data_IF_001453367231
#
_entry.id   IF_001453367231
#
_cell.length_a   1.000
_cell.length_b   1.000
_cell.length_c   1.000
_cell.angle_alpha   90.00
_cell.angle_beta   90.00
_cell.angle_gamma   90.00
#
_symmetry.space_group_name_H-M   'P 1'
#
loop_
_entity.id
_entity.type
_entity.pdbx_description
1 polymer ?
#
# COMPACT_ATOMS: atom_id res chain seq x y z
N UNK A 1 48.20 12.86 65.56
CA UNK A 1 47.86 13.27 64.29
C UNK A 1 48.28 12.44 63.82
N UNK A 2 47.30 12.46 63.01
CA UNK A 2 46.57 12.49 61.24
C UNK A 2 47.65 12.65 60.55
N UNK A 3 47.68 11.95 59.13
CA UNK A 3 46.77 11.44 58.26
C UNK A 3 47.15 10.53 57.16
N UNK A 4 46.47 10.09 56.45
CA UNK A 4 45.92 9.96 55.06
C UNK A 4 46.77 9.44 54.30
N UNK A 5 46.27 8.20 53.07
CA UNK A 5 45.35 8.03 52.35
C UNK A 5 45.33 6.26 51.99
N UNK A 6 44.24 6.02 52.55
CA UNK A 6 43.76 4.49 51.73
C UNK A 6 42.92 4.92 50.73
N UNK A 7 42.27 4.76 49.89
CA UNK A 7 41.49 5.03 48.70
C UNK A 7 41.69 3.77 47.71
N UNK A 8 41.85 2.76 48.02
CA UNK A 8 41.50 1.32 47.03
C UNK A 8 40.50 1.65 46.04
N UNK A 9 41.31 1.58 44.70
CA UNK A 9 40.41 1.46 43.60
C UNK A 9 39.70 0.73 43.27
N UNK A 10 38.60 0.25 43.53
CA UNK A 10 37.65 -0.62 42.95
C UNK A 10 37.80 -0.38 41.11
N UNK A 11 38.43 -1.19 40.90
CA UNK A 11 38.24 -1.88 39.62
C UNK A 11 36.88 -2.58 39.65
N UNK A 12 35.84 -2.11 39.22
CA UNK A 12 34.62 -3.28 38.80
C UNK A 12 34.60 -2.98 37.29
N UNK A 13 35.37 -4.48 37.18
CA UNK A 13 35.57 -5.25 35.88
C UNK A 13 33.26 -5.36 35.13
N UNK A 14 33.08 -4.35 34.72
CA UNK A 14 32.22 -5.33 33.35
C UNK A 14 32.77 -6.52 32.43
N UNK A 15 32.78 -7.60 33.06
CA UNK A 15 32.69 -9.14 32.40
C UNK A 15 31.09 -8.76 31.82
N UNK A 16 31.29 -8.27 30.70
CA UNK A 16 29.60 -8.74 29.98
C UNK A 16 30.65 -9.88 29.13
N UNK A 17 29.62 -10.78 30.23
CA UNK A 17 29.82 -12.86 29.22
C UNK A 17 28.91 -12.36 28.16
N UNK A 18 29.96 -12.25 27.10
CA UNK A 18 29.54 -12.90 25.65
C UNK A 18 29.09 -14.24 25.52
N UNK A 19 28.57 -14.79 26.50
CA UNK A 19 27.56 -15.98 25.51
C UNK A 19 27.21 -16.07 24.27
N UNK A 20 28.03 -16.50 23.24
CA UNK A 20 27.77 -16.45 22.09
C UNK A 20 25.92 -17.76 22.01
N UNK A 21 25.36 -17.19 21.81
CA UNK A 21 24.32 -17.65 21.48
C UNK A 21 24.12 -18.94 19.96
N UNK A 22 24.17 -20.03 19.98
CA UNK A 22 24.20 -20.55 19.06
C UNK A 22 23.08 -20.09 17.78
N UNK A 23 23.33 -19.95 16.81
CA UNK A 23 22.64 -19.25 15.81
C UNK A 23 21.16 -19.98 16.16
N UNK A 24 20.19 -19.32 16.09
CA UNK A 24 18.86 -20.21 15.85
C UNK A 24 18.65 -21.00 14.54
N UNK A 25 17.93 -22.48 14.70
CA UNK A 25 17.91 -23.21 13.33
C UNK A 25 17.36 -22.38 12.67
N UNK A 26 17.86 -22.76 11.48
CA UNK A 26 17.31 -21.96 10.06
C UNK A 26 17.79 -20.58 9.65
N UNK A 27 18.90 -20.07 10.49
CA UNK A 27 19.14 -19.07 10.11
C UNK A 27 20.68 -19.03 10.00
N UNK A 28 21.75 -20.22 9.35
CA UNK A 28 22.89 -20.68 9.22
C UNK A 28 23.28 -19.43 8.13
N UNK A 29 22.38 -19.19 7.08
CA UNK A 29 22.94 -18.51 5.84
C UNK A 29 22.92 -16.66 6.19
N UNK A 30 23.51 -16.43 5.68
CA UNK A 30 23.47 -14.75 5.32
C UNK A 30 22.15 -14.12 4.59
N UNK A 31 21.50 -13.74 5.63
CA UNK A 31 19.40 -13.17 5.14
C UNK A 31 19.49 -12.57 6.07
N UNK A 32 18.08 -11.95 5.85
CA UNK A 32 16.97 -11.51 6.60
C UNK A 32 16.08 -12.34 7.15
N UNK A 33 15.58 -12.63 8.42
CA UNK A 33 14.95 -13.86 8.91
C UNK A 33 13.55 -13.16 10.22
N UNK A 34 12.64 -13.40 9.44
CA UNK A 34 11.11 -12.95 10.43
C UNK A 34 11.07 -14.22 11.79
N UNK A 35 11.15 -13.34 13.18
CA UNK A 35 10.53 -14.70 13.97
C UNK A 35 9.08 -15.00 13.59
N UNK A 36 8.72 -16.24 14.12
CA UNK A 36 7.32 -17.00 14.31
C UNK A 36 7.16 -17.68 14.91
N UNK A 37 7.15 -17.31 16.20
CA UNK A 37 7.06 -18.38 17.44
C UNK A 37 8.38 -18.68 18.13
N UNK A 38 8.70 -19.80 17.81
CA UNK A 38 10.27 -20.60 18.09
C UNK A 38 10.92 -20.67 16.51
N UNK A 39 10.48 -20.41 15.73
CA UNK A 39 10.94 -20.80 14.44
C UNK A 39 11.40 -18.92 13.37
N UNK A 40 11.80 -19.22 12.33
CA UNK A 40 12.46 -17.93 11.55
C UNK A 40 12.16 -18.14 10.09
N UNK A 41 11.37 -17.14 9.33
CA UNK A 41 10.82 -17.39 8.18
C UNK A 41 12.18 -16.27 7.58
N UNK A 42 12.92 -17.09 6.52
CA UNK A 42 13.93 -16.15 5.75
C UNK A 42 13.11 -15.30 4.91
N UNK A 43 13.43 -13.64 4.48
CA UNK A 43 12.71 -12.84 4.02
C UNK A 43 12.96 -13.32 2.35
N UNK A 44 12.43 -12.84 1.49
CA UNK A 44 12.95 -12.70 -0.13
C UNK A 44 13.49 -11.45 -0.19
N UNK A 45 14.47 -11.89 -0.95
CA UNK A 45 15.27 -10.97 -1.50
C UNK A 45 14.67 -10.61 -3.18
N UNK A 46 14.08 -9.25 -3.28
CA UNK A 46 13.83 -8.91 -4.72
C UNK A 46 15.53 -7.95 -5.69
N UNK A 47 16.19 -8.78 -6.40
CA UNK A 47 17.26 -8.54 -6.81
C UNK A 47 16.65 -7.28 -8.06
N UNK A 48 17.55 -6.14 -8.38
CA UNK A 48 17.24 -4.88 -8.83
C UNK A 48 16.83 -3.94 -8.72
N UNK A 49 15.75 -4.28 -7.21
CA UNK A 49 15.44 -3.17 -6.68
C UNK A 49 16.27 -2.26 -6.01
N UNK A 50 16.91 -0.95 -6.11
CA UNK A 50 17.69 -0.68 -5.15
C UNK A 50 17.38 0.65 -3.89
N UNK A 51 16.10 0.46 -3.86
CA UNK A 51 15.10 1.18 -2.87
C UNK A 51 13.87 0.81 -2.77
N UNK A 52 13.56 1.14 -1.19
CA UNK A 52 12.13 1.52 -1.07
C UNK A 52 10.99 2.28 -1.56
N UNK A 53 11.50 3.00 -2.26
CA UNK A 53 10.58 4.04 -3.18
C UNK A 53 9.81 2.89 -4.60
N UNK A 54 9.90 1.90 -4.77
CA UNK A 54 9.09 0.91 -5.65
C UNK A 54 8.16 0.34 -5.50
N UNK A 55 6.94 0.52 -6.29
CA UNK A 55 5.62 -0.33 -6.15
C UNK A 55 5.94 -1.77 -5.84
N UNK A 56 5.43 -1.99 -4.51
CA UNK A 56 5.48 -3.48 -4.20
C UNK A 56 4.32 -4.58 -4.60
N UNK A 57 3.41 -3.30 -5.02
CA UNK A 57 2.13 -3.95 -5.60
C UNK A 57 1.83 -5.81 -6.22
N UNK A 58 2.72 -5.62 -7.44
CA UNK A 58 2.97 -6.81 -8.37
C UNK A 58 3.94 -7.86 -7.37
N UNK A 59 4.95 -7.28 -6.79
CA UNK A 59 5.89 -8.53 -6.06
C UNK A 59 5.38 -8.41 -4.42
N UNK A 60 4.42 -7.79 -4.49
CA UNK A 60 3.81 -8.72 -2.71
C UNK A 60 3.44 -10.14 -2.87
N UNK A 61 3.15 -10.61 -3.87
CA UNK A 61 3.00 -12.17 -4.16
C UNK A 61 3.95 -13.29 -4.04
N UNK A 62 5.62 -12.63 -4.52
CA UNK A 62 6.45 -13.79 -4.43
C UNK A 62 7.24 -13.79 -3.18
N UNK A 63 6.85 -12.51 -2.22
CA UNK A 63 6.92 -12.51 -0.69
C UNK A 63 6.49 -14.01 0.18
N UNK A 64 7.12 -14.61 0.53
CA UNK A 64 7.09 -15.41 1.79
C UNK A 64 5.89 -15.23 2.42
N UNK A 65 4.82 -15.72 2.85
CA UNK A 65 3.79 -15.47 3.93
C UNK A 65 4.19 -16.22 4.99
N UNK A 66 3.97 -15.08 6.35
CA UNK A 66 4.17 -15.35 7.53
C UNK A 66 2.73 -15.17 8.61
N UNK A 67 2.59 -16.37 8.77
CA UNK A 67 1.73 -16.34 10.21
C UNK A 67 2.23 -16.45 11.94
N UNK A 68 2.01 -14.88 12.27
CA UNK A 68 2.93 -14.57 13.23
C UNK A 68 1.42 -14.73 14.83
N UNK A 69 2.70 -15.30 15.80
CA UNK A 69 1.57 -14.98 16.83
C UNK A 69 1.99 -13.81 17.38
N UNK A 70 1.69 -13.06 17.34
CA UNK A 70 2.54 -11.58 17.75
C UNK A 70 2.53 -10.27 16.71
N UNK A 71 1.85 -9.36 17.10
CA UNK A 71 2.07 -8.32 15.90
C UNK A 71 3.42 -7.54 16.59
N UNK A 72 3.90 -7.72 17.10
CA UNK A 72 5.33 -6.86 17.19
C UNK A 72 5.91 -7.86 16.41
N UNK A 73 6.97 -6.53 15.43
CA UNK A 73 8.20 -7.71 14.32
C UNK A 73 9.53 -7.72 14.95
N UNK A 74 9.86 -8.94 15.22
CA UNK A 74 11.18 -9.49 15.74
C UNK A 74 11.42 -9.86 14.32
N UNK A 75 13.18 -9.25 14.09
CA UNK A 75 13.74 -9.77 12.33
C UNK A 75 15.41 -9.86 13.31
N UNK A 76 15.68 -10.96 12.63
CA UNK A 76 17.44 -11.74 12.56
C UNK A 76 17.98 -10.74 11.47
N UNK A 77 18.83 -9.97 11.40
CA UNK A 77 19.85 -9.50 10.68
C UNK A 77 20.92 -10.40 10.36
N UNK A 78 21.31 -11.36 9.85
CA UNK A 78 22.77 -11.85 9.58
C UNK A 78 23.80 -11.53 8.59
N UNK A 79 24.29 -10.44 8.56
CA UNK A 79 25.42 -9.89 7.35
C UNK A 79 26.21 -9.46 8.04
N UNK A 80 27.70 -9.65 7.59
CA UNK A 80 28.72 -8.76 7.84
C UNK A 80 29.33 -7.56 7.25
N UNK A 81 28.80 -7.21 6.88
CA UNK A 81 28.63 -5.93 6.25
C UNK A 81 27.20 -4.61 6.73
N UNK A 82 26.43 -5.63 7.48
CA UNK A 82 25.48 -4.69 8.18
C UNK A 82 26.00 -3.12 9.23
N UNK A 83 25.07 -2.40 8.71
CA UNK A 83 25.42 -1.10 9.15
C UNK A 83 24.27 -0.32 9.59
N UNK A 84 23.41 -0.56 11.34
CA UNK A 84 22.75 -0.32 11.69
C UNK A 84 21.88 1.06 11.35
N UNK A 85 22.91 1.99 11.40
CA UNK A 85 22.29 3.10 10.71
C UNK A 85 22.04 3.71 9.65
N UNK A 86 21.73 2.27 8.92
CA UNK A 86 21.03 2.93 7.09
C UNK A 86 20.07 1.61 7.13
N UNK A 87 20.01 0.80 8.49
CA UNK A 87 18.73 0.10 8.35
C UNK A 87 17.36 1.01 8.04
N UNK A 88 16.55 0.41 7.10
CA UNK A 88 15.20 0.66 6.98
C UNK A 88 14.22 -0.11 7.18
N UNK A 89 13.23 0.22 7.40
CA UNK A 89 11.74 -1.38 7.48
C UNK A 89 11.13 -0.29 7.02
N UNK A 90 9.81 -0.65 6.66
CA UNK A 90 8.27 -0.41 6.26
C UNK A 90 7.87 -1.46 6.86
N UNK A 91 6.40 -0.85 7.36
CA UNK A 91 5.16 -2.03 7.48
C UNK A 91 4.47 -1.04 6.70
N UNK A 92 3.96 -2.00 5.17
CA UNK A 92 3.08 -1.28 4.09
C UNK A 92 1.51 -2.11 4.10
N UNK A 93 0.77 -1.24 4.06
CA UNK A 93 -0.66 -2.12 4.24
C UNK A 93 -0.32 -2.44 2.97
N UNK A 94 -0.99 -3.84 2.87
CA UNK A 94 -1.03 -5.22 1.18
C UNK A 94 -2.04 -4.22 0.34
N UNK A 95 -2.97 -3.91 0.67
CA UNK A 95 -4.28 -2.97 -0.16
C UNK A 95 -3.18 -1.65 -0.46
N UNK A 96 -2.20 -1.08 0.35
CA UNK A 96 -1.26 0.05 -0.39
C UNK A 96 -0.06 -0.16 -0.40
N UNK A 97 0.65 -1.46 -1.03
CA UNK A 97 2.02 -1.84 -1.33
C UNK A 97 2.70 -0.54 -1.70
N UNK A 98 2.24 0.55 -2.70
CA UNK A 98 2.88 1.60 -2.94
C UNK A 98 2.92 2.97 -2.35
N UNK A 99 2.71 2.87 -1.00
CA UNK A 99 2.71 3.44 0.29
C UNK A 99 3.55 3.31 0.56
N UNK A 100 4.71 4.85 1.27
CA UNK A 100 6.27 4.40 2.09
C UNK A 100 4.90 4.41 3.64
N UNK A 101 5.82 3.67 4.34
CA UNK A 101 5.38 3.76 6.20
C UNK A 101 6.55 2.98 6.60
N UNK A 102 7.80 3.76 7.14
CA UNK A 102 8.50 3.33 7.73
C UNK A 102 8.18 3.28 9.12
N UNK A 103 8.24 2.22 10.09
CA UNK A 103 8.26 2.08 11.11
C UNK A 103 9.48 1.65 12.57
N UNK A 104 9.27 2.76 13.68
CA UNK A 104 10.58 3.10 14.38
C UNK A 104 10.72 1.60 14.74
N UNK A 105 12.15 1.02 14.85
CA UNK A 105 12.88 0.15 15.08
C UNK A 105 14.44 -0.03 16.02
N UNK A 106 14.39 -0.69 17.22
CA UNK A 106 15.48 -0.84 17.98
C UNK A 106 16.60 -1.98 17.21
N UNK A 107 17.82 -1.65 17.54
CA UNK A 107 18.32 -2.88 16.72
C UNK A 107 19.56 -2.87 18.10
N UNK A 108 19.89 -4.24 18.09
CA UNK A 108 20.43 -4.65 19.28
C UNK A 108 21.66 -5.81 19.07
N UNK A 109 22.92 -5.19 19.02
CA UNK A 109 24.05 -6.60 18.58
C UNK A 109 23.62 -7.89 19.52
N UNK A 110 23.68 -9.22 18.59
CA UNK A 110 24.05 -10.54 19.44
C UNK A 110 25.12 -11.04 19.05
N UNK A 111 26.39 -10.57 18.44
CA UNK A 111 27.64 -11.10 17.93
C UNK A 111 26.89 -11.74 16.28
N UNK A 112 28.83 -11.95 16.03
CA UNK A 112 29.38 -12.57 14.47
C UNK A 112 28.22 -12.08 14.07
N UNK A 113 28.25 -10.90 13.37
CA UNK A 113 27.24 -10.58 12.34
C UNK A 113 25.89 -10.09 12.35
N UNK A 114 25.41 -10.67 13.47
CA UNK A 114 23.96 -10.93 13.51
C UNK A 114 23.32 -9.80 14.65
N UNK A 115 22.26 -9.32 14.23
CA UNK A 115 21.47 -8.21 14.94
C UNK A 115 20.12 -8.25 14.95
N UNK A 116 19.36 -8.15 16.36
CA UNK A 116 17.95 -8.10 17.02
C UNK A 116 17.22 -6.84 16.09
N UNK A 117 16.08 -6.94 15.52
CA UNK A 117 15.47 -5.81 15.03
C UNK A 117 14.03 -6.42 15.55
N UNK A 118 13.69 -5.24 16.46
CA UNK A 118 12.44 -5.00 16.54
C UNK A 118 11.76 -3.97 16.62
N UNK A 119 10.97 -3.93 16.00
CA UNK A 119 9.65 -2.64 15.70
C UNK A 119 9.04 -2.23 17.56
N UNK A 120 9.22 -1.00 17.06
CA UNK A 120 8.82 -0.14 18.71
C UNK A 120 7.21 -0.07 18.55
N UNK A 121 6.42 -0.42 17.42
CA UNK A 121 5.02 -0.41 17.49
C UNK A 121 4.35 -1.47 17.10
N UNK A 122 2.75 -2.32 17.27
CA UNK A 122 2.47 -3.43 16.57
C UNK A 122 2.00 -3.10 15.56
N UNK A 123 2.54 -4.47 14.63
CA UNK A 123 2.46 -4.18 12.92
C UNK A 123 1.16 -5.30 12.88
N UNK A 124 -0.09 -4.71 11.82
CA UNK A 124 -1.11 -5.83 11.60
C UNK A 124 -0.62 -6.32 10.54
N UNK A 125 -1.29 -8.05 10.69
CA UNK A 125 -1.33 -9.11 9.47
C UNK A 125 -1.44 -9.02 8.51
N UNK A 126 -2.15 -7.76 8.12
CA UNK A 126 -2.68 -6.99 6.92
C UNK A 126 -1.76 -5.81 5.84
N UNK A 127 -0.24 -6.06 6.38
CA UNK A 127 1.11 -5.08 5.83
C UNK A 127 2.29 -6.46 5.05
N UNK A 128 2.57 -5.72 4.43
CA UNK A 128 4.23 -6.37 3.79
C UNK A 128 5.02 -5.70 4.92
N UNK A 129 6.23 -6.09 5.04
CA UNK A 129 7.62 -6.34 5.77
C UNK A 129 8.37 -6.02 4.44
N UNK A 130 8.68 -4.75 4.48
CA UNK A 130 9.84 -4.62 3.18
C UNK A 130 10.99 -3.81 4.01
N UNK A 131 12.45 -4.42 3.33
CA UNK A 131 13.30 -3.61 4.60
C UNK A 131 14.62 -3.55 3.22
N UNK A 132 15.30 -2.46 3.74
CA UNK A 132 16.63 -1.89 2.80
C UNK A 132 17.64 -2.20 4.10
N UNK A 133 18.63 -3.37 3.58
CA UNK A 133 19.56 -3.15 4.41
C UNK A 133 20.97 -2.30 4.11
N UNK A 134 20.57 -1.76 2.86
CA UNK A 134 21.70 -0.64 2.89
C UNK A 134 23.09 -1.08 2.63
N UNK A 135 23.27 -2.17 2.14
CA UNK A 135 24.56 -3.19 2.44
C UNK A 135 24.78 -3.87 1.19
N UNK A 136 25.73 -3.99 0.01
CA UNK A 136 25.91 -4.12 -1.12
C UNK A 136 24.73 -4.18 -2.34
N UNK A 137 24.71 -4.73 -3.48
CA UNK A 137 23.77 -3.74 -4.40
C UNK A 137 22.82 -5.13 -4.47
N UNK A 138 22.38 -5.91 -3.26
CA UNK A 138 21.42 -6.84 -3.34
C UNK A 138 20.13 -6.50 -2.98
N UNK A 139 19.28 -5.61 -3.66
CA UNK A 139 17.87 -5.48 -3.43
C UNK A 139 16.91 -5.07 -1.95
N UNK A 140 15.94 -5.21 -2.34
CA UNK A 140 14.98 -4.68 -1.20
C UNK A 140 14.86 -6.77 -0.66
N UNK A 141 14.61 -6.36 0.52
CA UNK A 141 14.21 -8.06 1.29
C UNK A 141 12.37 -7.67 1.94
N UNK A 142 11.83 -8.70 1.50
CA UNK A 142 10.04 -9.10 1.81
C UNK A 142 9.61 -9.95 2.67
N UNK A 143 8.62 -9.53 3.12
CA UNK A 143 7.90 -10.55 3.46
C UNK A 143 5.94 -10.41 4.14
N UNK A 144 5.06 -10.73 3.50
CA UNK A 144 3.73 -10.88 3.55
C UNK A 144 3.24 -11.20 5.36
N UNK A 145 3.36 -10.15 5.85
CA UNK A 145 2.45 -10.91 7.53
C UNK A 145 1.20 -11.49 6.87
N UNK A 146 0.50 -11.55 6.03
CA UNK A 146 -1.16 -12.28 5.73
C UNK A 146 -1.14 -12.82 3.99
N UNK A 147 -2.02 -13.34 3.77
CA UNK A 147 -2.25 -13.94 2.47
C UNK A 147 -2.24 -13.00 1.35
N UNK A 148 -1.30 -12.21 0.60
CA UNK A 148 -1.96 -10.95 -0.03
C UNK A 148 -3.17 -11.01 -1.05
N UNK A 149 -3.42 -12.41 -1.50
CA UNK A 149 -4.43 -12.43 -1.95
C UNK A 149 -5.91 -11.96 -1.49
N UNK A 150 -5.65 -12.94 -0.12
CA UNK A 150 -7.14 -12.58 0.90
C UNK A 150 -7.04 -11.56 1.14
N UNK A 151 -6.07 -10.61 1.55
CA UNK A 151 -6.09 -9.14 2.34
C UNK A 151 -6.93 -8.67 1.32
N UNK A 152 -6.29 -8.60 0.46
CA UNK A 152 -6.86 -7.93 -1.22
C UNK A 152 -8.45 -8.20 -0.98
N UNK A 153 -9.17 -9.07 -1.35
CA UNK A 153 -10.05 -9.78 -1.36
C UNK A 153 -11.27 -9.14 -0.42
N UNK A 154 -10.62 -9.04 1.18
CA UNK A 154 -11.14 -8.80 2.00
C UNK A 154 -11.58 -6.88 2.34
N UNK A 155 -10.54 -6.67 1.93
CA UNK A 155 -9.77 -4.99 1.73
C UNK A 155 -10.72 -4.22 0.55
N UNK A 156 -11.15 -4.92 -0.39
CA UNK A 156 -11.63 -4.20 -1.61
C UNK A 156 -13.25 -5.03 -1.64
N UNK A 157 -13.85 -5.78 -0.84
CA UNK A 157 -14.92 -6.92 -0.92
C UNK A 157 -15.97 -5.82 -0.51
N UNK A 158 -15.18 -5.27 1.13
CA UNK A 158 -15.85 -4.29 2.08
C UNK A 158 -16.66 -3.06 1.25
N UNK A 159 -15.90 -2.96 0.02
CA UNK A 159 -16.59 -1.05 -0.27
C UNK A 159 -16.56 0.17 0.49
N UNK A 160 -15.76 0.07 1.67
CA UNK A 160 -15.61 1.17 2.77
C UNK A 160 -14.63 2.15 2.12
N UNK A 161 -15.15 3.37 2.25
CA UNK A 161 -14.50 4.78 1.91
C UNK A 161 -12.78 4.42 0.84
N UNK A 162 -13.56 3.46 -0.22
CA UNK A 162 -12.07 3.13 -0.83
C UNK A 162 -12.53 4.07 -2.50
N UNK A 163 -11.44 4.85 -2.72
CA UNK A 163 -11.75 5.55 -3.98
C UNK A 163 -11.73 4.82 -4.98
N UNK A 164 -12.86 4.66 -5.86
CA UNK A 164 -12.82 3.32 -6.92
C UNK A 164 -11.25 3.14 -8.08
N UNK A 165 -10.86 4.53 -8.08
CA UNK A 165 -9.47 4.58 -9.28
C UNK A 165 -8.72 4.29 -8.44
N UNK A 166 -8.72 4.18 -7.85
CA UNK A 166 -7.30 3.73 -6.53
C UNK A 166 -7.73 2.52 -6.68
N UNK A 167 -8.80 1.90 -6.27
CA UNK A 167 -9.14 0.10 -6.12
C UNK A 167 -8.72 -0.34 -7.17
N UNK A 168 -9.38 0.20 -8.48
CA UNK A 168 -9.13 -0.41 -9.59
C UNK A 168 -7.69 -0.63 -10.09
N UNK A 169 -7.15 1.01 -10.19
CA UNK A 169 -5.41 0.77 -9.94
C UNK A 169 -4.75 -0.39 -9.35
N UNK A 170 -4.94 -0.45 -8.25
CA UNK A 170 -4.10 -1.09 -7.51
C UNK A 170 -4.55 -2.91 -7.62
N UNK A 171 -5.67 -3.01 -8.42
CA UNK A 171 -6.40 -4.62 -8.11
C UNK A 171 -5.68 -4.58 -9.77
N UNK A 172 -5.12 -3.80 -10.60
CA UNK A 172 -4.75 -4.01 -11.79
C UNK A 172 -3.28 -4.26 -11.85
N UNK A 173 -2.81 -3.49 -10.66
CA UNK A 173 -1.16 -4.38 -10.41
C UNK A 173 -1.12 -5.24 -9.84
N UNK A 174 -1.84 -5.80 -8.90
CA UNK A 174 -1.56 -6.96 -8.03
C UNK A 174 -2.02 -7.91 -9.29
N UNK A 175 -2.99 -7.97 -9.91
CA UNK A 175 -3.03 -9.08 -11.16
C UNK A 175 -1.73 -9.10 -12.50
N UNK A 176 -0.86 -8.03 -12.09
CA UNK A 176 0.08 -8.65 -12.69
C UNK A 176 0.87 -9.91 -12.06
N UNK A 177 1.09 -9.82 -10.71
CA UNK A 177 1.78 -10.89 -9.98
C UNK A 177 0.31 -12.02 -9.83
N UNK A 178 -0.57 -12.32 -10.27
CA UNK A 178 -1.28 -12.79 -9.98
C UNK A 178 -2.31 -13.01 -11.11
N UNK A 179 -2.10 -13.50 -12.80
CA UNK A 179 -2.93 -13.07 -13.59
C UNK A 179 -4.05 -13.82 -13.62
N UNK A 180 -3.64 -15.31 -13.33
CA UNK A 180 -4.61 -16.35 -13.37
C UNK A 180 -5.74 -16.49 -11.98
N UNK A 181 -5.36 -15.33 -10.87
CA UNK A 181 -6.40 -15.39 -10.01
C UNK A 181 -7.80 -14.84 -10.37
N UNK A 182 -9.11 -15.80 -9.91
CA UNK A 182 -10.20 -15.69 -10.67
C UNK A 182 -11.02 -14.48 -10.00
N UNK A 183 -10.88 -14.83 -8.57
CA UNK A 183 -11.79 -13.84 -7.36
C UNK A 183 -11.07 -12.44 -7.41
N UNK A 184 -9.45 -11.84 -7.68
CA UNK A 184 -9.01 -10.98 -8.16
C UNK A 184 -9.56 -10.30 -9.79
N UNK A 185 -9.66 -11.38 -10.11
CA UNK A 185 -10.16 -10.73 -11.78
C UNK A 185 -11.61 -10.25 -11.76
N UNK A 186 -12.60 -11.08 -10.93
CA UNK A 186 -13.61 -10.73 -10.65
C UNK A 186 -14.05 -9.27 -9.99
N UNK A 187 -13.09 -9.01 -8.91
CA UNK A 187 -13.53 -8.08 -7.66
C UNK A 187 -12.56 -6.70 -8.45
N UNK A 188 -11.40 -6.82 -9.46
CA UNK A 188 -10.93 -6.16 -10.78
C UNK A 188 -12.04 -5.27 -11.47
N UNK A 189 -12.94 -6.19 -12.36
CA UNK A 189 -13.50 -6.06 -13.09
C UNK A 189 -14.83 -5.02 -12.66
N UNK A 190 -15.38 -5.79 -11.50
CA UNK A 190 -16.17 -4.85 -10.31
C UNK A 190 -15.48 -3.33 -9.90
N UNK A 191 -14.46 -3.05 -9.94
CA UNK A 191 -14.07 -1.97 -9.37
C UNK A 191 -13.80 -0.72 -10.83
N UNK A 192 -13.66 -1.66 -12.08
CA UNK A 192 -13.85 -0.93 -12.99
C UNK A 192 -15.04 -0.42 -13.36
N UNK A 193 -16.29 -1.58 -13.47
CA UNK A 193 -17.35 -0.41 -13.34
C UNK A 193 -17.75 0.23 -12.35
N UNK A 194 -17.24 0.66 -11.39
CA UNK A 194 -17.10 1.20 -10.23
C UNK A 194 -16.99 2.64 -10.76
N UNK A 195 -15.37 2.47 -11.24
CA UNK A 195 -14.64 3.84 -11.84
C UNK A 195 -15.95 4.67 -13.13
N UNK A 196 -16.47 3.38 -14.02
CA UNK A 196 -17.17 4.00 -14.54
C UNK A 196 -18.29 4.68 -14.41
N UNK A 197 -18.69 4.08 -13.65
CA UNK A 197 -20.30 5.03 -13.04
C UNK A 197 -19.84 6.21 -12.23
N UNK A 198 -18.75 5.91 -11.34
CA UNK A 198 -18.24 7.57 -10.78
C UNK A 198 -17.85 8.76 -12.20
N UNK A 199 -17.37 8.11 -13.24
CA UNK A 199 -16.94 9.22 -14.32
C UNK A 199 -18.26 9.27 -14.72
N UNK A 200 -19.12 8.74 -15.45
CA UNK A 200 -20.69 9.01 -15.89
C UNK A 200 -21.33 10.25 -14.68
N UNK A 201 -21.14 9.36 -13.31
CA UNK A 201 -21.92 10.83 -12.46
C UNK A 201 -21.27 12.13 -12.25
N UNK A 202 -19.86 12.04 -12.39
CA UNK A 202 -19.14 13.53 -12.45
C UNK A 202 -19.34 13.97 -13.82
N UNK A 203 -19.58 13.24 -14.55
CA UNK A 203 -20.17 14.49 -16.37
C UNK A 203 -21.79 14.68 -15.99
N UNK A 204 -22.38 13.84 -15.51
CA UNK A 204 -23.77 14.16 -15.10
C UNK A 204 -24.13 15.66 -14.08
N UNK A 205 -23.23 15.42 -13.08
CA UNK A 205 -23.47 16.69 -12.30
C UNK A 205 -22.80 17.84 -12.96
N UNK A 206 -21.70 17.91 -13.96
CA UNK A 206 -21.42 18.46 -15.08
C UNK A 206 -22.81 19.10 -16.08
N UNK A 207 -23.20 18.08 -16.21
CA UNK A 207 -24.59 18.38 -17.05
C UNK A 207 -25.26 19.78 -16.09
N UNK A 208 -25.70 19.44 -14.84
CA UNK A 208 -26.65 19.82 -13.98
C UNK A 208 -26.28 21.26 -13.85
N UNK A 209 -25.14 21.71 -13.90
CA UNK A 209 -24.03 22.74 -13.52
C UNK A 209 -24.43 23.57 -14.85
N UNK A 210 -24.56 23.10 -15.65
CA UNK A 210 -25.21 23.87 -16.95
C UNK A 210 -26.93 23.69 -16.92
N UNK A 211 -27.21 23.19 -16.60
CA UNK A 211 -28.66 23.49 -16.60
C UNK A 211 -29.44 24.48 -15.39
N UNK A 212 -28.56 24.75 -14.40
CA UNK A 212 -28.50 25.92 -13.86
C UNK A 212 -28.69 27.26 -14.21
N UNK A 213 -27.20 27.02 -14.63
CA UNK A 213 -26.85 28.22 -15.90
C UNK A 213 -27.76 28.42 -16.47
N UNK A 214 -28.28 27.70 -17.40
CA UNK A 214 -29.90 28.00 -18.24
C UNK A 214 -30.67 28.56 -17.78
N UNK A 215 -31.55 28.10 -16.60
CA UNK A 215 -32.18 28.01 -15.70
C UNK A 215 -32.08 29.64 -15.26
N UNK A 216 -30.92 30.24 -14.72
CA UNK A 216 -30.56 31.55 -14.35
C UNK A 216 -30.28 32.70 -15.11
N UNK A 217 -30.14 31.92 -16.38
CA UNK A 217 -29.89 33.20 -17.62
C UNK A 217 -30.84 34.29 -18.22
N UNK A 218 -30.21 35.71 -18.34
CA UNK A 218 -30.79 36.62 -18.39
C UNK A 218 -31.03 36.88 -19.90
N UNK A 219 -32.41 36.77 -20.46
CA UNK A 219 -32.16 37.45 -21.82
C UNK A 219 -32.63 36.58 -22.83
N UNK A 220 -33.18 36.58 -24.14
CA UNK A 220 -33.11 35.38 -25.16
C UNK A 220 -32.06 34.48 -25.90
N UNK A 221 -30.49 35.44 -25.97
CA UNK A 221 -29.51 34.88 -26.69
C UNK A 221 -28.99 34.12 -25.45
N UNK A 222 -28.72 34.32 -24.10
CA UNK A 222 -28.05 33.46 -23.33
C UNK A 222 -28.65 32.27 -23.03
N UNK A 223 -29.65 32.09 -23.17
CA UNK A 223 -30.72 31.45 -22.96
C UNK A 223 -30.27 30.39 -23.82
N UNK A 224 -30.48 30.75 -25.48
CA UNK A 224 -29.96 29.89 -26.13
C UNK A 224 -28.98 29.23 -26.10
N UNK A 225 -27.55 30.03 -26.00
CA UNK A 225 -26.56 29.61 -25.54
C UNK A 225 -25.90 28.82 -24.83
N UNK A 226 -26.55 28.59 -23.89
CA UNK A 226 -26.98 27.79 -22.67
C UNK A 226 -27.70 26.46 -23.18
N UNK A 227 -29.04 26.45 -23.91
CA UNK A 227 -29.25 25.02 -24.50
C UNK A 227 -29.00 24.49 -25.30
N UNK A 228 -28.26 25.06 -26.03
CA UNK A 228 -26.92 24.89 -27.06
C UNK A 228 -26.02 23.70 -26.88
N UNK A 229 -25.22 24.18 -25.56
CA UNK A 229 -24.42 23.74 -24.45
C UNK A 229 -25.06 22.70 -23.72
N UNK A 230 -26.14 22.90 -23.18
CA UNK A 230 -26.75 21.14 -22.90
C UNK A 230 -26.86 20.70 -23.50
N UNK A 231 -27.57 20.71 -25.02
CA UNK A 231 -27.33 19.94 -25.85
C UNK A 231 -25.84 18.81 -26.35
N UNK A 232 -25.53 19.85 -26.59
CA UNK A 232 -23.77 19.61 -26.50
C UNK A 232 -23.40 18.24 -25.53
N UNK A 233 -23.47 18.96 -23.81
CA UNK A 233 -22.85 17.46 -23.30
C UNK A 233 -23.86 16.59 -22.75
N UNK A 234 -25.20 16.79 -22.86
CA UNK A 234 -25.96 15.77 -23.22
C UNK A 234 -25.67 14.26 -24.03
N UNK A 235 -25.77 14.89 -25.43
CA UNK A 235 -25.25 14.22 -26.26
C UNK A 235 -24.04 13.31 -25.96
N UNK A 236 -23.27 13.91 -25.94
CA UNK A 236 -21.46 13.34 -24.98
C UNK A 236 -21.95 12.16 -23.92
N UNK A 237 -22.61 12.56 -23.18
CA UNK A 237 -22.88 12.16 -22.16
C UNK A 237 -23.48 10.27 -22.79
N UNK A 238 -24.44 10.61 -23.08
CA UNK A 238 -25.30 9.52 -23.58
C UNK A 238 -24.25 8.71 -24.54
N UNK A 239 -23.24 9.36 -25.03
CA UNK A 239 -22.42 8.51 -26.07
C UNK A 239 -21.20 7.83 -25.34
N UNK A 240 -20.50 8.76 -24.43
CA UNK A 240 -19.48 8.01 -23.65
C UNK A 240 -19.90 7.76 -22.67
N UNK A 241 -20.85 7.22 -22.19
CA UNK A 241 -21.56 6.62 -20.78
C UNK A 241 -22.65 5.81 -20.99
N UNK A 242 -22.17 4.36 -22.13
CA UNK A 242 -24.23 4.27 -22.10
C UNK A 242 -24.53 3.13 -21.45
N UNK A 243 -23.83 2.60 -20.43
CA UNK A 243 -24.28 2.40 -19.03
C UNK A 243 -24.41 2.72 -18.04
N UNK A 244 -24.30 4.32 -17.33
CA UNK A 244 -24.64 5.55 -16.75
C UNK A 244 -25.96 5.28 -16.15
N UNK A 245 -25.79 5.84 -14.75
CA UNK A 245 -26.91 5.65 -14.18
C UNK A 245 -27.80 6.34 -14.61
N UNK A 246 -27.36 7.93 -14.78
CA UNK A 246 -28.47 8.99 -15.30
C UNK A 246 -28.59 8.85 -16.44
N UNK A 247 -28.49 7.91 -17.60
CA UNK A 247 -28.93 8.15 -18.78
C UNK A 247 -30.54 8.16 -19.09
N UNK A 248 -30.89 7.69 -18.48
CA UNK A 248 -32.40 8.07 -18.56
C UNK A 248 -33.03 9.45 -18.52
N UNK A 249 -32.36 9.89 -17.62
CA UNK A 249 -32.68 11.02 -17.18
C UNK A 249 -31.93 12.00 -18.01
N UNK A 250 -30.49 12.02 -18.58
CA UNK A 250 -29.70 12.70 -19.26
C UNK A 250 -30.71 12.65 -21.15
N UNK A 251 -31.45 11.53 -21.16
CA UNK A 251 -32.11 11.76 -22.56
C UNK A 251 -33.25 12.57 -22.31
N UNK A 252 -34.08 12.35 -21.42
CA UNK A 252 -35.41 12.93 -21.51
C UNK A 252 -34.83 14.65 -21.54
N UNK A 253 -33.83 15.14 -20.23
CA UNK A 253 -33.65 16.31 -20.62
C UNK A 253 -33.08 16.60 -21.78
N UNK A 254 -32.57 15.65 -23.09
CA UNK A 254 -31.77 16.06 -24.00
C UNK A 254 -33.05 16.38 -25.20
N UNK A 255 -34.44 15.45 -24.95
CA UNK A 255 -35.63 15.31 -25.93
C UNK A 255 -36.14 16.88 -25.53
N UNK A 256 -36.18 17.25 -24.46
CA UNK A 256 -36.70 18.46 -23.79
C UNK A 256 -35.83 19.48 -23.85
N UNK A 257 -34.50 19.72 -24.12
CA UNK A 257 -33.61 20.90 -25.29
C UNK A 257 -33.88 20.77 -26.55
N UNK A 258 -33.91 19.75 -27.17
CA UNK A 258 -34.28 20.05 -28.68
C UNK A 258 -35.69 20.18 -28.91
N UNK A 259 -36.81 20.16 -28.07
CA UNK A 259 -37.93 20.89 -28.47
C UNK A 259 -37.77 22.54 -28.17
N UNK A 260 -37.12 22.45 -27.26
CA UNK A 260 -36.89 23.92 -27.11
C UNK A 260 -36.23 24.73 -27.72
N UNK A 261 -35.06 23.88 -28.45
CA UNK A 261 -34.17 24.83 -29.77
C UNK A 261 -35.14 24.82 -30.92
N UNK A 262 -35.99 24.12 -31.65
CA UNK A 262 -36.54 23.23 -32.51
C UNK A 262 -37.99 24.38 -32.80
N UNK A 263 -38.12 25.60 -31.68
CA UNK A 263 -39.18 26.95 -31.76
C UNK A 263 -38.07 28.15 -31.51
#
# INVERSE_FOLDING_TARGET
>A
MMQSIRSLVVLLGLAVLGLAQAAPPGTEAYGLYLKTGEDYIPARSLPNIPYLNHDFTAHMFDFPVANRGNETVELLVHYPEFHPGRFTLEARPIALAGARAPIPVNIAPLGEDRFRVTSTEAVPDTHLLVADLSCCVQGVHGIALGEPAAVLLEAYAAERDLNPVRAEHTLGKALRGQAQNTQLQALHAHWRTRVAQAKASEHYAFIESVQQQYERAEGPEQRYKKLRHLRSVSEQYLKNHPQGLERAQVQKLLDTVNDKLNV
#
